data_IF_542622045955
#
_entry.id   IF_542622045955
#
_cell.length_a   1.000
_cell.length_b   1.000
_cell.length_c   1.000
_cell.angle_alpha   90.00
_cell.angle_beta   90.00
_cell.angle_gamma   90.00
#
_symmetry.space_group_name_H-M   'P 1'
#
loop_
_entity.id
_entity.type
_entity.pdbx_description
1 polymer ?
#
# COMPACT_ATOMS: atom_id res chain seq x y z
N UNK A 1 22.60 -13.60 4.87
CA UNK A 1 22.58 -12.12 3.88
C UNK A 1 21.58 -11.63 3.22
N UNK A 2 20.98 -10.53 3.78
CA UNK A 2 19.67 -9.88 3.51
C UNK A 2 19.49 -9.37 2.11
N UNK A 3 19.48 -10.44 1.00
CA UNK A 3 19.62 -9.50 -0.14
C UNK A 3 18.13 -8.41 -0.34
N UNK A 4 18.50 -7.06 -0.15
CA UNK A 4 17.77 -6.09 -0.74
C UNK A 4 18.05 -5.82 -2.00
N UNK A 5 17.17 -6.85 -2.75
CA UNK A 5 16.77 -6.98 -3.83
C UNK A 5 16.31 -5.24 -4.15
N UNK A 6 16.84 -4.31 -4.28
CA UNK A 6 16.41 -3.10 -4.91
C UNK A 6 14.97 -2.72 -5.48
N UNK A 7 13.92 -2.95 -5.08
CA UNK A 7 12.26 -3.03 -5.04
C UNK A 7 12.31 -1.69 -5.67
N UNK A 8 12.31 -1.68 -7.18
CA UNK A 8 11.96 -0.70 -7.99
C UNK A 8 10.95 -0.29 -8.34
N UNK A 9 9.96 0.97 -8.25
CA UNK A 9 8.96 1.21 -7.93
C UNK A 9 8.22 1.45 -6.70
N UNK A 10 6.65 1.23 -7.01
CA UNK A 10 5.67 1.49 -5.30
C UNK A 10 6.09 0.61 -4.40
N UNK A 11 6.44 -0.76 -4.23
CA UNK A 11 6.75 -1.63 -3.53
C UNK A 11 8.09 -0.77 -3.00
N UNK A 12 8.34 0.04 -3.61
CA UNK A 12 10.04 0.79 -2.43
C UNK A 12 9.74 1.54 -1.41
N UNK A 13 8.49 1.79 -1.44
CA UNK A 13 7.64 2.64 -0.02
C UNK A 13 7.33 1.95 1.16
N UNK A 14 7.46 0.44 0.72
CA UNK A 14 6.99 -0.60 1.66
C UNK A 14 7.19 -0.47 3.37
N UNK A 15 9.19 -0.42 3.31
CA UNK A 15 9.75 -0.83 4.40
C UNK A 15 9.15 0.81 5.36
N UNK A 16 9.13 1.61 4.30
CA UNK A 16 8.68 3.09 5.39
C UNK A 16 7.22 3.29 5.63
N UNK A 17 6.38 2.49 4.84
CA UNK A 17 4.51 2.34 5.47
C UNK A 17 4.50 1.68 6.35
N UNK A 18 5.38 0.34 6.52
CA UNK A 18 5.24 -0.35 7.76
C UNK A 18 5.91 0.20 9.38
N UNK A 19 7.19 0.89 8.79
CA UNK A 19 7.93 1.90 9.92
C UNK A 19 6.63 3.01 10.57
N UNK A 20 5.44 3.41 9.21
CA UNK A 20 5.03 4.77 9.85
C UNK A 20 3.92 4.88 10.09
N UNK A 21 2.79 3.32 9.91
CA UNK A 21 1.99 3.02 10.54
C UNK A 21 1.78 2.13 11.24
N UNK A 22 3.25 0.99 11.12
CA UNK A 22 3.29 -0.26 12.46
C UNK A 22 2.68 -1.38 12.20
N UNK A 23 2.01 -1.14 10.75
CA UNK A 23 1.31 -2.55 10.13
C UNK A 23 2.18 -3.29 8.63
N UNK A 24 2.26 -4.71 9.51
CA UNK A 24 2.80 -5.15 7.68
C UNK A 24 1.75 -5.12 6.24
N UNK A 25 3.10 -5.01 5.04
CA UNK A 25 1.99 -4.67 4.12
C UNK A 25 1.08 -5.76 3.49
N UNK A 26 1.24 -6.76 4.30
CA UNK A 26 0.45 -8.02 4.04
C UNK A 26 -1.04 -7.52 4.61
N UNK A 27 -1.39 -6.70 5.94
CA UNK A 27 -2.42 -6.35 6.64
C UNK A 27 -3.08 -5.28 5.58
N UNK A 28 -2.08 -4.45 4.97
CA UNK A 28 -2.55 -3.79 3.19
C UNK A 28 -3.40 -4.14 2.40
N UNK A 29 -2.33 -5.09 1.90
CA UNK A 29 -3.26 -5.24 1.08
C UNK A 29 -4.53 -6.37 1.30
N UNK A 30 -4.45 -7.21 2.70
CA UNK A 30 -5.72 -7.80 2.82
C UNK A 30 -7.07 -6.13 3.02
N UNK A 31 -6.36 -5.70 3.80
CA UNK A 31 -7.79 -4.65 3.70
C UNK A 31 -8.24 -3.78 2.62
N UNK A 32 -7.89 -3.94 1.62
CA UNK A 32 -7.87 -3.10 0.07
C UNK A 32 -8.29 -4.45 -0.78
N UNK A 33 -8.69 -5.70 -0.46
CA UNK A 33 -9.16 -7.43 -0.98
C UNK A 33 -10.69 -6.87 -0.46
N UNK A 34 -10.27 -6.83 1.11
CA UNK A 34 -12.12 -6.30 1.47
C UNK A 34 -12.58 -5.25 1.08
N UNK A 35 -12.44 -4.50 0.10
CA UNK A 35 -13.12 -3.34 -0.72
C UNK A 35 -14.14 -3.65 -1.57
N UNK A 36 -14.93 -3.78 -2.24
CA UNK A 36 -16.24 -3.88 -3.07
C UNK A 36 -15.53 -2.78 -4.38
N UNK A 37 -14.91 -1.88 -3.94
CA UNK A 37 -14.46 -0.93 -4.97
C UNK A 37 -13.00 -1.53 -5.57
N UNK A 38 -12.38 -1.76 -6.82
CA UNK A 38 -11.11 -1.73 -7.30
C UNK A 38 -10.60 -0.60 -7.82
N UNK A 39 -11.55 0.83 -7.92
CA UNK A 39 -10.80 1.75 -8.81
C UNK A 39 -10.00 2.70 -7.53
N UNK A 40 -8.34 2.89 -8.39
CA UNK A 40 -7.47 3.33 -7.54
C UNK A 40 -7.29 4.52 -6.84
N UNK A 41 -8.65 5.60 -7.14
CA UNK A 41 -9.02 6.33 -6.47
C UNK A 41 -9.50 6.29 -5.14
N UNK A 42 -10.84 5.50 -5.49
CA UNK A 42 -11.66 5.55 -4.69
C UNK A 42 -10.95 4.49 -3.24
N UNK A 43 -9.63 3.60 -3.44
CA UNK A 43 -8.84 2.93 -2.68
C UNK A 43 -8.00 4.05 -1.85
N UNK A 44 -7.72 4.88 -2.67
CA UNK A 44 -6.37 5.81 -2.40
C UNK A 44 -6.98 6.42 -1.17
N UNK A 45 -8.61 7.10 -1.36
CA UNK A 45 -9.07 7.97 -0.64
C UNK A 45 -9.85 7.11 0.59
N UNK A 46 -9.98 6.03 0.78
CA UNK A 46 -10.05 5.36 1.74
C UNK A 46 -9.03 5.18 3.00
N UNK A 47 -7.91 4.59 1.97
CA UNK A 47 -6.54 4.52 3.05
C UNK A 47 -6.02 6.04 3.51
N UNK A 48 -6.31 7.30 3.20
CA UNK A 48 -6.31 8.25 3.32
C UNK A 48 -7.27 8.66 4.58
N UNK A 49 -8.44 8.27 4.41
CA UNK A 49 -9.43 9.07 5.00
C UNK A 49 -9.58 7.76 6.28
N UNK A 50 -9.03 6.40 6.36
CA UNK A 50 -9.37 5.05 7.52
C UNK A 50 -8.41 5.64 8.25
N UNK A 51 -6.82 5.27 7.33
CA UNK A 51 -5.90 5.32 8.15
C UNK A 51 -4.92 6.33 8.23
N UNK A 52 -5.17 7.67 7.70
CA UNK A 52 -4.70 8.79 7.63
C UNK A 52 -3.52 9.00 6.53
N UNK A 53 -3.46 8.19 5.68
CA UNK A 53 -2.52 7.64 5.01
C UNK A 53 -1.80 8.72 3.87
N UNK A 54 -0.74 8.90 3.94
CA UNK A 54 -0.27 9.99 3.00
C UNK A 54 -0.41 9.44 1.64
N UNK A 55 -0.26 10.72 0.83
CA UNK A 55 -0.82 10.36 -0.69
C UNK A 55 0.13 9.59 -1.38
N UNK A 56 1.47 10.17 -1.19
CA UNK A 56 2.30 8.96 -2.14
C UNK A 56 2.59 7.20 -1.33
N UNK A 57 2.27 7.31 0.17
CA UNK A 57 1.94 5.79 0.68
C UNK A 57 0.92 4.84 0.57
N UNK A 58 -0.12 5.65 -0.14
CA UNK A 58 -1.54 5.54 -0.19
C UNK A 58 -1.91 4.61 -1.63
N UNK A 59 -0.97 5.56 -2.82
CA UNK A 59 -0.75 5.52 -3.94
C UNK A 59 0.13 4.36 -4.07
N UNK A 60 1.27 3.98 -3.61
CA UNK A 60 2.44 2.63 -3.99
C UNK A 60 1.39 1.77 -3.08
N UNK A 61 0.77 1.38 -2.72
CA UNK A 61 -0.06 0.49 -2.23
C UNK A 61 -1.05 -0.34 -3.13
N UNK A 62 -1.78 1.16 -3.22
CA UNK A 62 -3.07 0.81 -4.20
C UNK A 62 -2.44 0.36 -5.76
N UNK A 63 -1.36 1.29 -5.77
CA UNK A 63 -0.61 0.81 -7.70
C UNK A 63 -0.29 -0.72 -7.61
N UNK A 64 0.67 -1.23 -6.64
CA UNK A 64 1.12 -2.60 -6.27
C UNK A 64 -0.05 -3.66 -5.86
N UNK A 65 -1.42 -3.14 -5.22
CA UNK A 65 -2.33 -4.20 -5.42
C UNK A 65 -3.02 -4.19 -6.54
N UNK A 66 -3.84 -3.08 -7.49
CA UNK A 66 -3.99 -3.34 -8.78
C UNK A 66 -2.99 -3.86 -9.85
N UNK A 67 -1.61 -3.77 -9.60
CA UNK A 67 -0.77 -4.61 -10.85
C UNK A 67 -0.71 -5.83 -9.67
N UNK A 68 -0.96 -6.14 -8.90
CA UNK A 68 -1.18 -7.87 -8.69
C UNK A 68 -2.50 -8.29 -8.74
N UNK A 69 -3.81 -7.58 -8.50
CA UNK A 69 -5.47 -8.20 -8.75
C UNK A 69 -5.45 -8.66 -10.18
#
# INVERSE_FOLDING_TARGET
>A
MTETSKVKGPASYFPSIEKTYGQPIAHWMHLLQQQDTRKHMELVGWLKAQHQMGHGHANALVAVFLAQA
#
